data_IF_313689929358
#
_entry.id   IF_313689929358
#
_cell.length_a   1.000
_cell.length_b   1.000
_cell.length_c   1.000
_cell.angle_alpha   90.00
_cell.angle_beta   90.00
_cell.angle_gamma   90.00
#
_symmetry.space_group_name_H-M   'P 1'
#
loop_
_entity.id
_entity.type
_entity.pdbx_description
1 polymer ?
#
# COMPACT_ATOMS: atom_id res chain seq x y z
N UNK A 1 10.61 15.76 -9.11
CA UNK A 1 10.19 15.98 -7.86
C UNK A 1 9.96 14.51 -7.13
N UNK A 2 10.34 14.52 -5.55
CA UNK A 2 10.07 13.55 -4.80
C UNK A 2 9.12 13.48 -3.71
N UNK A 3 8.23 12.83 -3.66
CA UNK A 3 6.81 12.96 -2.65
C UNK A 3 7.50 12.07 -1.52
N UNK A 4 6.83 12.64 -0.12
CA UNK A 4 7.06 12.09 0.94
C UNK A 4 6.31 10.71 1.31
N UNK A 5 6.90 9.52 1.51
CA UNK A 5 5.59 8.41 1.45
C UNK A 5 5.38 8.54 3.42
N UNK A 6 4.50 8.56 3.85
CA UNK A 6 4.17 8.10 4.66
C UNK A 6 2.66 6.89 5.09
N UNK A 7 2.69 5.81 6.22
CA UNK A 7 1.90 4.92 6.73
C UNK A 7 1.25 5.43 8.00
N UNK A 8 -0.45 5.22 7.24
CA UNK A 8 -1.20 4.65 8.60
C UNK A 8 -1.14 4.07 9.70
N UNK A 9 -1.43 3.85 10.65
CA UNK A 9 -1.13 2.79 11.72
C UNK A 9 -2.02 1.26 11.22
N UNK A 10 -3.43 1.31 10.67
CA UNK A 10 -3.79 0.25 10.49
C UNK A 10 -2.51 -0.55 9.57
N UNK A 11 -1.38 0.41 8.91
CA UNK A 11 -0.89 -0.13 7.74
C UNK A 11 0.69 -1.06 8.79
N UNK A 12 1.05 -0.30 9.32
CA UNK A 12 2.29 -0.33 9.91
C UNK A 12 1.77 -1.81 11.30
N UNK A 13 0.96 -1.99 11.43
CA UNK A 13 0.38 -3.14 12.12
C UNK A 13 0.25 -4.66 10.95
N UNK A 14 -0.66 -4.39 9.86
CA UNK A 14 -0.42 -5.25 8.80
C UNK A 14 0.58 -5.43 8.18
N UNK A 15 1.41 -4.44 7.60
CA UNK A 15 2.96 -4.85 7.23
C UNK A 15 4.01 -5.49 8.41
N UNK A 16 3.47 -5.59 9.64
CA UNK A 16 4.17 -5.75 10.82
C UNK A 16 3.93 -7.08 10.72
N UNK A 17 2.53 -7.78 10.51
CA UNK A 17 2.27 -8.98 10.65
C UNK A 17 2.61 -10.13 8.66
N UNK A 18 2.52 -9.32 8.09
CA UNK A 18 2.52 -9.65 6.54
C UNK A 18 4.54 -10.04 6.90
N UNK A 19 4.92 -8.89 7.18
CA UNK A 19 6.92 -9.53 7.60
C UNK A 19 6.99 -10.18 8.22
N UNK A 20 6.19 -10.86 9.38
CA UNK A 20 6.68 -11.88 9.97
C UNK A 20 6.29 -13.54 9.10
N UNK A 21 5.42 -13.44 8.80
CA UNK A 21 4.44 -14.66 7.75
C UNK A 21 5.27 -14.38 6.27
N UNK A 22 5.84 -13.33 5.70
CA UNK A 22 7.24 -13.61 4.48
C UNK A 22 8.04 -12.42 4.91
N UNK A 23 9.47 -13.04 4.88
CA UNK A 23 10.78 -12.45 5.01
C UNK A 23 11.04 -11.70 4.01
N UNK A 24 10.68 -11.77 2.80
CA UNK A 24 10.94 -11.28 1.96
C UNK A 24 10.41 -9.90 2.26
N UNK A 25 9.23 -9.52 2.16
CA UNK A 25 8.20 -8.05 1.91
C UNK A 25 9.13 -7.53 2.67
N UNK A 26 9.75 -7.18 3.57
CA UNK A 26 10.66 -5.59 3.86
C UNK A 26 12.13 -5.58 2.86
N UNK A 27 12.18 -6.27 1.87
CA UNK A 27 12.48 -6.22 0.74
C UNK A 27 11.68 -5.21 -0.11
N UNK A 28 10.95 -5.70 -0.95
CA UNK A 28 10.19 -5.44 -1.60
C UNK A 28 9.04 -4.05 -1.43
N UNK A 29 9.01 -3.83 0.23
CA UNK A 29 7.92 -2.63 1.03
C UNK A 29 9.37 -1.21 0.78
N UNK A 30 10.60 -1.70 0.80
CA UNK A 30 11.82 -0.59 0.41
C UNK A 30 11.37 -0.10 -0.82
N UNK A 31 11.91 -1.57 -1.76
CA UNK A 31 11.66 -0.80 -3.24
C UNK A 31 10.60 -0.23 -3.59
N UNK A 32 9.21 -0.47 -2.52
CA UNK A 32 7.97 0.17 -2.80
C UNK A 32 8.05 1.85 -2.66
N UNK A 33 8.44 2.07 -1.66
CA UNK A 33 8.88 3.14 -1.22
C UNK A 33 9.62 3.94 -2.11
N UNK A 34 10.93 3.44 -2.49
CA UNK A 34 12.09 4.68 -3.28
C UNK A 34 10.70 4.13 -4.88
N UNK A 35 9.81 3.82 -5.31
CA UNK A 35 8.92 3.62 -6.47
C UNK A 35 7.95 4.78 -6.06
N UNK A 36 7.28 5.10 -4.97
CA UNK A 36 6.37 5.64 -5.07
C UNK A 36 6.96 7.20 -4.20
N UNK A 37 8.28 7.48 -3.92
CA UNK A 37 9.07 8.66 -3.87
C UNK A 37 8.99 9.29 -5.57
N UNK A 38 8.91 7.88 -6.26
CA UNK A 38 9.35 8.91 -8.20
C UNK A 38 8.33 8.80 -8.96
N UNK A 39 7.05 7.68 -8.73
CA UNK A 39 5.97 7.84 -9.06
C UNK A 39 4.79 7.09 -8.28
N UNK A 40 3.92 8.76 -7.17
CA UNK A 40 3.15 8.31 -6.88
C UNK A 40 1.87 7.81 -7.27
N UNK A 41 1.36 7.65 -8.64
CA UNK A 41 0.26 7.09 -9.32
C UNK A 41 0.32 6.03 -9.66
N UNK A 42 1.22 4.87 -9.12
CA UNK A 42 1.67 3.63 -9.88
C UNK A 42 0.61 2.59 -8.83
N UNK A 43 -0.20 1.75 -10.06
CA UNK A 43 -1.32 0.85 -9.51
C UNK A 43 -2.28 1.22 -10.73
N UNK A 44 -3.52 0.89 -10.37
CA UNK A 44 -5.16 0.76 -10.56
C UNK A 44 -5.80 1.70 -9.48
N UNK A 45 -6.09 3.10 -10.36
CA UNK A 45 -7.05 3.90 -9.26
C UNK A 45 -8.12 3.52 -9.22
N UNK A 46 -8.64 3.67 -8.25
CA UNK A 46 -9.95 3.28 -7.56
C UNK A 46 -10.68 4.36 -6.85
N UNK A 47 -10.88 5.19 -7.13
CA UNK A 47 -11.29 6.21 -6.75
C UNK A 47 -10.88 7.51 -5.29
N UNK A 48 -11.63 8.25 -5.08
CA UNK A 48 -10.54 9.11 -4.15
C UNK A 48 -9.04 9.52 -3.93
N UNK A 49 -9.08 9.26 -5.05
CA UNK A 49 -7.01 9.98 -5.40
C UNK A 49 -6.31 8.25 -4.85
N UNK A 50 -7.05 7.51 -4.61
CA UNK A 50 -6.34 6.10 -4.35
C UNK A 50 -6.04 5.55 -5.31
N UNK A 51 -4.78 4.89 -5.04
CA UNK A 51 -4.35 3.68 -6.12
C UNK A 51 -4.08 2.64 -5.40
N UNK A 52 -4.79 1.34 -6.15
CA UNK A 52 -4.32 -0.24 -5.69
C UNK A 52 -2.99 -0.44 -6.27
N UNK A 53 -2.39 -0.68 -5.78
CA UNK A 53 -0.80 -1.35 -5.90
C UNK A 53 -0.53 -2.99 -5.90
N UNK A 54 -0.08 -3.82 -6.81
CA UNK A 54 0.46 -5.23 -6.62
C UNK A 54 1.59 -5.51 -6.13
N UNK A 55 1.76 -5.99 -4.87
CA UNK A 55 3.24 -5.95 -4.37
C UNK A 55 3.26 -8.14 -4.90
N UNK A 56 4.19 -8.04 -5.75
CA UNK A 56 4.69 -9.20 -5.29
C UNK A 56 5.84 -9.65 -4.32
N UNK A 57 5.23 -11.34 -3.77
CA UNK A 57 6.35 -11.33 -2.73
C UNK A 57 7.02 -12.78 -3.05
N UNK A 58 8.58 -12.25 -2.93
CA UNK A 58 9.57 -13.35 -3.49
C UNK A 58 9.36 -14.69 -2.66
N UNK A 59 9.07 -14.66 -1.39
CA UNK A 59 8.71 -15.22 -0.16
C UNK A 59 7.56 -16.33 -0.39
N UNK A 60 6.83 -15.99 -0.79
CA UNK A 60 5.41 -16.83 -1.51
C UNK A 60 5.66 -17.63 -2.03
N UNK A 61 6.84 -17.46 -3.18
CA UNK A 61 6.67 -17.97 -4.52
C UNK A 61 5.37 -17.91 -5.51
N UNK A 62 4.31 -17.01 -5.45
CA UNK A 62 3.87 -16.68 -5.69
C UNK A 62 3.64 -15.06 -6.80
N UNK A 63 3.94 -15.23 -7.71
CA UNK A 63 3.96 -13.99 -8.39
C UNK A 63 2.84 -12.93 -8.19
N UNK A 64 3.03 -11.60 -9.14
CA UNK A 64 1.92 -10.40 -8.34
C UNK A 64 0.54 -10.89 -8.27
N UNK A 65 -0.18 -11.91 -8.90
CA UNK A 65 -1.60 -12.28 -8.88
C UNK A 65 -1.37 -13.19 -7.37
N UNK A 66 -0.79 -13.35 -6.42
CA UNK A 66 -0.64 -14.21 -5.43
C UNK A 66 -0.45 -12.86 -4.00
N UNK A 67 0.59 -11.90 -4.31
CA UNK A 67 1.30 -11.78 -3.48
C UNK A 67 0.51 -10.50 -2.65
N UNK A 68 1.04 -9.58 -2.11
CA UNK A 68 0.27 -8.23 -1.59
C UNK A 68 -0.46 -7.46 -2.34
N UNK A 69 -1.35 -6.95 -1.65
CA UNK A 69 -2.05 -5.38 -2.01
C UNK A 69 -1.60 -4.54 -1.12
N UNK A 70 -1.21 -3.32 -1.76
CA UNK A 70 -1.12 -2.10 -1.44
C UNK A 70 -2.34 -0.97 -1.64
N UNK A 71 -2.83 -0.38 -0.52
CA UNK A 71 -4.02 0.77 -1.22
C UNK A 71 -3.01 2.27 -1.00
N UNK A 72 -2.97 2.64 -1.51
CA UNK A 72 -2.02 3.97 -1.46
C UNK A 72 -2.79 5.61 -1.46
N UNK A 73 -2.76 6.46 -1.12
CA UNK A 73 -3.94 7.50 -1.43
C UNK A 73 -2.48 8.47 -1.81
N UNK A 74 -2.94 9.47 -2.75
CA UNK A 74 -2.30 10.68 -3.13
C UNK A 74 -2.72 11.64 -2.92
N UNK A 75 -1.64 12.35 -1.86
CA UNK A 75 -2.48 14.54 -1.13
C UNK A 75 -1.38 15.30 -2.21
N UNK A 76 -1.69 15.50 -3.33
CA UNK A 76 -1.24 16.45 -3.84
C UNK A 76 -0.83 17.88 -3.70
N UNK A 77 -1.31 18.21 -2.94
CA UNK A 77 -1.27 19.50 -2.05
C UNK A 77 0.26 19.28 -1.27
N UNK A 78 0.74 18.37 -0.80
CA UNK A 78 1.89 18.50 0.63
C UNK A 78 2.71 17.81 -0.34
N UNK A 79 2.82 16.99 -1.65
CA UNK A 79 3.83 16.30 -2.60
C UNK A 79 4.20 14.81 -1.63
N UNK A 80 2.86 14.39 -1.11
CA UNK A 80 2.88 13.35 0.18
C UNK A 80 1.80 12.10 -0.54
N UNK A 81 2.46 10.97 -0.05
CA UNK A 81 1.94 9.70 -0.50
C UNK A 81 1.35 9.26 0.89
N UNK A 82 0.06 8.59 1.18
CA UNK A 82 -0.24 8.00 2.42
C UNK A 82 -0.61 6.72 2.01
N UNK A 83 0.25 5.69 2.75
CA UNK A 83 -0.41 3.94 2.51
C UNK A 83 -1.15 3.85 3.77
N UNK A 84 -2.08 3.47 3.31
CA UNK A 84 -3.65 3.28 4.02
C UNK A 84 -3.83 1.92 4.86
N UNK A 85 -3.28 0.91 3.68
CA UNK A 85 -3.65 -0.55 4.40
C UNK A 85 -2.93 -1.57 3.19
N UNK A 86 -2.26 -2.44 3.75
CA UNK A 86 -1.48 -3.53 2.74
C UNK A 86 -2.43 -4.89 3.60
N UNK A 87 -2.42 -5.85 2.62
CA UNK A 87 -3.02 -6.91 3.26
C UNK A 87 -3.14 -8.38 1.79
N UNK A 88 -2.68 -9.25 2.46
CA UNK A 88 -2.31 -10.59 1.47
C UNK A 88 -4.02 -11.07 0.62
N UNK A 89 -3.54 -11.00 -0.74
CA UNK A 89 -4.83 -11.23 -1.45
C UNK A 89 -5.30 -12.89 -0.73
N UNK A 90 -4.75 -14.30 -0.32
CA UNK A 90 -5.00 -14.92 -0.08
C UNK A 90 -6.25 -15.03 1.28
N UNK A 91 -5.53 -13.65 2.25
CA UNK A 91 -6.39 -12.98 3.33
C UNK A 91 -7.54 -12.42 3.12
N UNK A 92 -7.28 -11.31 2.07
CA UNK A 92 -8.60 -10.71 1.67
C UNK A 92 -8.69 -10.72 0.22
N UNK A 93 -10.09 -10.56 -0.79
CA UNK A 93 -9.50 -10.40 -1.74
C UNK A 93 -9.99 -8.89 -2.38
N UNK A 94 -10.90 -8.40 -1.77
CA UNK A 94 -10.86 -6.87 -1.91
C UNK A 94 -11.53 -5.93 -0.97
N UNK A 95 -11.02 -4.88 -0.73
CA UNK A 95 -10.79 -3.72 0.42
C UNK A 95 -12.58 -3.02 -0.43
N UNK A 96 -13.52 -2.98 0.30
CA UNK A 96 -14.55 -2.21 0.54
C UNK A 96 -14.88 -0.58 0.41
N UNK A 97 -15.94 -0.02 0.09
CA UNK A 97 -15.88 1.42 -0.21
C UNK A 97 -15.81 1.97 1.10
N UNK A 98 -16.68 1.11 2.22
CA UNK A 98 -16.95 1.68 3.33
C UNK A 98 -15.74 1.74 4.39
N UNK A 99 -14.79 0.85 4.17
CA UNK A 99 -13.15 0.53 4.69
C UNK A 99 -12.34 1.37 3.86
N UNK A 100 -12.47 1.94 2.77
CA UNK A 100 -11.51 2.82 2.21
C UNK A 100 -11.98 4.17 2.71
N UNK A 101 -13.66 4.85 2.77
CA UNK A 101 -13.96 5.88 3.45
C UNK A 101 -13.13 6.13 4.98
N UNK A 102 -13.39 5.07 5.54
CA UNK A 102 -12.79 5.04 7.06
C UNK A 102 -11.43 5.08 7.24
N UNK A 103 -10.64 4.71 6.14
CA UNK A 103 -8.90 4.54 6.15
C UNK A 103 -9.05 6.52 5.80
N UNK A 104 -9.26 7.09 4.82
CA UNK A 104 -9.39 8.13 4.27
C UNK A 104 -9.43 8.98 5.22
N UNK A 105 -10.26 9.07 6.40
CA UNK A 105 -10.49 9.70 7.60
C UNK A 105 -9.78 10.19 8.52
N UNK A 106 -8.38 9.26 8.41
CA UNK A 106 -7.18 9.05 9.25
C UNK A 106 -6.28 9.72 8.38
N UNK A 107 -5.99 10.53 7.25
CA UNK A 107 -5.14 11.16 6.18
C UNK A 107 -5.71 12.25 6.79
N UNK A 108 -4.11 13.01 6.99
CA UNK A 108 -4.70 14.62 7.53
C UNK A 108 -4.73 15.60 5.96
N UNK A 109 -5.77 16.29 5.97
CA UNK A 109 -6.12 17.00 5.31
C UNK A 109 -4.90 17.71 4.68
#
# INVERSE_FOLDING_TARGET
MSYNVYTLRPFDKQLKRLVKKYPSLKKEYIELIDSLENNPEQGTAIGNKCYKIRLAIASKGKGKSGGARVIANLVIEDDAVYLLTIYDKSEKSNLTDAELAELLKQVPE
#
